data_IF_361889523384
#
_entry.id   IF_361889523384
#
_cell.length_a   1.000
_cell.length_b   1.000
_cell.length_c   1.000
_cell.angle_alpha   90.00
_cell.angle_beta   90.00
_cell.angle_gamma   90.00
#
_symmetry.space_group_name_H-M   'P 1'
#
loop_
_entity.id
_entity.type
_entity.pdbx_description
1 polymer ?
#
# COMPACT_ATOMS: atom_id res chain seq x y z
N UNK A 1 -38.36 6.81 23.61
CA UNK A 1 -37.13 7.53 24.48
C UNK A 1 -35.86 6.97 25.10
N UNK A 2 -35.65 6.21 23.22
CA UNK A 2 -33.97 4.67 23.97
C UNK A 2 -33.01 5.60 22.87
N UNK A 3 -33.37 6.83 22.13
CA UNK A 3 -32.29 7.18 21.07
C UNK A 3 -30.82 7.92 21.91
N UNK A 4 -30.77 8.00 23.14
CA UNK A 4 -29.65 9.36 23.80
C UNK A 4 -28.53 8.08 24.77
N UNK A 5 -28.93 6.57 25.01
CA UNK A 5 -28.38 6.37 24.99
C UNK A 5 -27.33 5.61 24.47
N UNK A 6 -27.31 5.71 22.81
CA UNK A 6 -26.32 4.92 22.05
C UNK A 6 -25.19 6.47 21.53
N UNK A 7 -25.61 7.64 21.29
CA UNK A 7 -24.66 8.89 21.09
C UNK A 7 -23.49 8.83 22.70
N UNK A 8 -24.38 8.63 23.64
CA UNK A 8 -23.31 8.57 24.62
C UNK A 8 -22.39 8.11 25.06
N UNK A 9 -22.60 6.47 24.36
CA UNK A 9 -21.61 5.35 24.44
C UNK A 9 -20.74 5.68 23.47
N UNK A 10 -21.16 6.50 22.33
CA UNK A 10 -20.04 6.40 21.04
C UNK A 10 -19.20 7.75 21.76
N UNK A 11 -19.52 8.59 22.31
CA UNK A 11 -19.03 9.68 22.56
C UNK A 11 -18.15 9.43 23.63
N UNK A 12 -18.06 8.33 24.64
CA UNK A 12 -17.20 7.54 25.79
C UNK A 12 -16.42 7.05 24.97
N UNK A 13 -16.68 6.14 23.83
CA UNK A 13 -15.35 5.37 23.00
C UNK A 13 -14.92 6.48 22.37
N UNK A 14 -14.83 7.18 21.75
CA UNK A 14 -14.40 8.48 21.06
C UNK A 14 -13.41 9.21 22.06
N UNK A 15 -13.89 9.36 23.77
CA UNK A 15 -12.93 9.62 24.67
C UNK A 15 -11.94 9.15 25.38
N UNK A 16 -12.54 7.65 25.33
CA UNK A 16 -11.42 6.88 25.63
C UNK A 16 -10.33 6.36 24.71
N UNK A 17 -10.68 6.64 23.35
CA UNK A 17 -9.49 6.01 22.30
C UNK A 17 -8.76 7.71 22.07
N UNK A 18 -9.59 8.68 22.90
CA UNK A 18 -7.82 9.91 22.59
C UNK A 18 -7.36 9.88 24.24
N UNK A 19 -7.34 9.25 25.15
CA UNK A 19 -6.60 9.30 26.16
C UNK A 19 -5.74 8.07 25.92
N UNK A 20 -5.58 7.34 25.10
CA UNK A 20 -4.99 6.38 24.93
C UNK A 20 -4.13 6.88 23.38
N UNK A 21 -4.13 7.91 22.70
CA UNK A 21 -3.06 7.98 21.82
C UNK A 21 -1.58 9.33 22.21
N UNK A 22 -1.67 9.10 23.22
CA UNK A 22 -0.62 10.18 23.84
C UNK A 22 0.67 9.62 23.44
N UNK A 23 1.08 8.03 23.45
CA UNK A 23 1.90 7.52 22.64
C UNK A 23 2.15 7.07 21.20
N UNK A 24 1.76 7.70 20.08
CA UNK A 24 2.05 7.50 18.70
C UNK A 24 4.17 7.43 18.65
N UNK A 25 4.17 6.64 19.21
CA UNK A 25 5.89 6.60 18.87
C UNK A 25 6.14 6.00 17.32
N UNK A 26 5.62 6.88 16.72
CA UNK A 26 6.14 7.03 14.63
C UNK A 26 7.02 7.42 14.53
N UNK A 27 8.04 6.67 14.76
CA UNK A 27 9.41 6.98 14.30
C UNK A 27 9.58 7.07 12.80
N UNK A 28 10.67 8.71 12.83
CA UNK A 28 11.70 9.46 11.89
C UNK A 28 10.81 10.01 10.38
N UNK A 29 9.74 9.06 9.98
CA UNK A 29 8.27 9.66 8.43
C UNK A 29 8.37 11.12 8.55
N UNK A 30 8.42 11.39 9.63
CA UNK A 30 8.02 13.08 9.27
C UNK A 30 8.59 14.01 9.02
N UNK A 31 9.94 13.94 9.17
CA UNK A 31 11.02 14.71 8.76
C UNK A 31 11.50 15.30 7.01
N UNK A 32 11.14 14.20 6.33
CA UNK A 32 11.97 14.39 4.76
C UNK A 32 10.62 14.75 4.12
N UNK A 33 9.50 14.01 4.63
CA UNK A 33 7.53 14.95 3.39
C UNK A 33 7.46 16.47 3.80
N UNK A 34 8.21 17.26 5.16
CA UNK A 34 7.38 18.37 5.49
C UNK A 34 8.42 19.65 4.96
N UNK A 35 9.72 18.81 3.90
CA UNK A 35 10.23 20.52 3.31
C UNK A 35 9.57 21.19 2.49
N UNK A 36 8.49 20.62 1.80
CA UNK A 36 7.73 21.37 0.45
C UNK A 36 6.24 21.49 0.92
N UNK A 37 5.63 20.94 1.96
CA UNK A 37 4.47 20.94 2.29
C UNK A 37 3.60 21.70 3.90
N UNK A 38 3.18 22.76 3.63
CA UNK A 38 2.46 22.82 4.95
C UNK A 38 1.53 21.53 5.63
N UNK A 39 2.18 21.06 6.97
CA UNK A 39 1.48 20.08 7.58
C UNK A 39 0.03 20.84 8.30
N UNK A 40 -1.02 20.20 8.21
CA UNK A 40 -2.18 20.36 8.38
C UNK A 40 -2.22 20.60 10.31
N UNK A 41 -2.81 21.81 10.34
CA UNK A 41 -2.85 22.54 11.81
C UNK A 41 -3.58 22.68 12.72
N UNK A 42 -4.41 21.81 13.90
CA UNK A 42 -5.30 21.76 14.35
C UNK A 42 -5.81 23.13 15.05
N UNK A 43 -6.63 24.03 14.94
CA UNK A 43 -7.29 25.34 14.78
C UNK A 43 -8.22 24.81 16.54
N UNK A 44 -7.34 25.47 17.92
CA UNK A 44 -7.89 25.05 19.24
C UNK A 44 -9.02 26.41 19.37
N UNK A 45 -9.09 27.55 18.24
CA UNK A 45 -10.26 28.11 18.94
C UNK A 45 -11.29 28.18 17.87
N UNK A 46 -12.74 28.65 18.57
CA UNK A 46 -13.57 28.66 17.77
C UNK A 46 -14.50 27.39 18.04
N UNK A 47 -15.62 27.08 17.31
CA UNK A 47 -16.60 26.07 17.43
C UNK A 47 -15.51 24.74 16.90
N UNK A 48 -15.27 23.85 18.27
CA UNK A 48 -13.83 22.69 18.17
C UNK A 48 -14.62 21.69 17.34
N UNK A 49 -16.37 21.62 17.07
CA UNK A 49 -16.87 20.23 16.63
C UNK A 49 -16.37 20.34 15.01
N UNK A 50 -16.43 21.71 14.54
CA UNK A 50 -16.47 22.39 13.06
C UNK A 50 -14.77 22.23 12.60
N UNK A 51 -14.07 22.47 13.85
CA UNK A 51 -12.59 22.37 13.99
C UNK A 51 -11.95 21.40 13.50
N UNK A 52 -12.38 20.03 14.06
CA UNK A 52 -12.04 18.75 14.28
C UNK A 52 -12.42 18.19 13.04
N UNK A 53 -13.67 18.98 12.33
CA UNK A 53 -14.49 18.14 11.08
C UNK A 53 -13.56 18.80 9.89
N UNK A 54 -13.06 19.76 9.70
CA UNK A 54 -11.96 20.27 8.77
C UNK A 54 -10.53 19.59 9.35
N UNK A 55 -10.61 19.64 10.05
CA UNK A 55 -8.82 19.02 10.42
C UNK A 55 -9.17 17.72 9.86
N UNK A 56 -9.56 16.85 10.00
CA UNK A 56 -10.21 15.60 9.02
C UNK A 56 -9.72 15.78 7.65
N UNK A 57 -11.17 16.05 7.37
CA UNK A 57 -10.84 16.76 5.71
C UNK A 57 -9.61 17.29 5.27
N UNK A 58 -9.36 18.18 6.10
CA UNK A 58 -7.36 18.83 5.85
C UNK A 58 -6.32 17.68 5.50
N UNK A 59 -6.28 16.91 6.69
CA UNK A 59 -5.73 15.69 6.76
C UNK A 59 -6.07 14.34 5.58
N UNK A 60 -6.91 14.31 5.13
CA UNK A 60 -7.54 13.52 4.31
C UNK A 60 -7.19 14.13 2.77
N UNK A 61 -7.21 15.65 2.44
CA UNK A 61 -7.08 15.97 1.21
C UNK A 61 -5.14 16.08 1.15
N UNK A 62 -4.35 16.40 2.72
CA UNK A 62 -3.15 16.25 2.56
C UNK A 62 -2.38 14.59 2.30
N UNK A 63 -3.24 13.80 2.78
CA UNK A 63 -2.78 12.79 2.42
C UNK A 63 -2.94 11.90 0.85
N UNK A 64 -4.01 12.70 0.47
CA UNK A 64 -4.13 12.47 -1.36
C UNK A 64 -3.68 13.02 -2.04
N UNK A 65 -2.91 14.35 -1.51
CA UNK A 65 -2.01 15.31 -2.41
C UNK A 65 -0.59 14.36 -2.17
N UNK A 66 0.10 13.67 -0.90
CA UNK A 66 0.97 13.32 -0.69
C UNK A 66 0.68 12.12 -1.79
N UNK A 67 -0.16 11.28 -1.86
CA UNK A 67 -0.28 10.04 -2.74
C UNK A 67 0.06 9.88 -4.10
N UNK A 68 -0.41 11.37 -4.92
CA UNK A 68 -0.27 11.59 -6.13
C UNK A 68 0.96 12.02 -6.64
N UNK A 69 1.72 12.73 -5.27
CA UNK A 69 2.83 13.23 -5.65
C UNK A 69 4.20 12.65 -5.39
N UNK A 70 4.01 11.84 -4.17
CA UNK A 70 5.20 10.83 -4.18
C UNK A 70 5.52 9.58 -5.30
N UNK A 71 6.39 9.68 -5.36
CA UNK A 71 7.07 8.86 -6.46
C UNK A 71 6.76 7.53 -6.19
N UNK A 72 6.61 6.38 -7.08
CA UNK A 72 6.42 5.16 -7.08
C UNK A 72 7.53 4.45 -6.21
N UNK A 73 8.67 4.87 -6.67
CA UNK A 73 9.88 4.17 -6.15
C UNK A 73 10.12 4.31 -4.90
N UNK A 74 9.57 5.27 -4.01
CA UNK A 74 9.69 5.90 -2.90
C UNK A 74 8.81 5.12 -2.29
N UNK A 75 7.62 4.57 -2.86
CA UNK A 75 6.62 3.56 -1.94
C UNK A 75 7.09 2.71 -2.14
N UNK A 76 7.84 1.64 -3.26
CA UNK A 76 7.82 0.51 -3.44
C UNK A 76 9.77 0.06 -2.76
N UNK A 77 10.05 1.66 -2.12
CA UNK A 77 11.51 1.19 -1.40
C UNK A 77 10.95 0.89 0.29
N UNK A 78 9.71 2.01 0.55
CA UNK A 78 9.54 1.87 1.84
C UNK A 78 8.39 0.33 2.25
N UNK A 79 7.56 0.27 1.04
CA UNK A 79 6.80 -1.41 1.41
C UNK A 79 7.59 -1.89 1.46
N UNK A 80 8.80 -2.58 0.90
CA UNK A 80 9.95 -3.83 0.44
C UNK A 80 10.42 -3.68 2.02
N UNK A 81 10.77 -3.03 2.57
CA UNK A 81 11.45 -2.85 4.52
C UNK A 81 10.18 -2.66 5.50
N UNK A 82 9.14 -2.42 4.93
CA UNK A 82 7.69 -3.01 5.98
C UNK A 82 7.33 -4.35 6.24
N UNK A 83 7.43 -5.02 4.83
CA UNK A 83 6.82 -6.18 4.79
C UNK A 83 7.83 -7.51 4.65
N UNK A 84 9.33 -7.15 5.05
CA UNK A 84 10.54 -7.79 4.68
C UNK A 84 10.36 -9.09 6.22
N UNK A 85 9.53 -9.13 7.11
CA UNK A 85 8.94 -10.30 7.87
C UNK A 85 7.89 -10.65 7.71
N UNK A 86 7.63 -10.38 6.65
CA UNK A 86 5.57 -11.07 6.32
C UNK A 86 6.35 -12.00 5.50
N UNK A 87 5.74 -13.25 5.08
CA UNK A 87 6.12 -14.20 4.55
C UNK A 87 4.67 -14.10 3.32
N UNK A 88 3.50 -13.79 3.86
CA UNK A 88 2.24 -13.75 3.24
C UNK A 88 2.65 -12.86 2.03
N UNK A 89 3.02 -11.59 2.33
CA UNK A 89 3.21 -10.22 1.69
C UNK A 89 4.19 -10.45 0.61
N UNK A 90 5.24 -10.99 1.37
CA UNK A 90 6.36 -11.47 -0.07
C UNK A 90 5.90 -12.40 -0.72
N UNK A 91 5.35 -13.74 -0.43
CA UNK A 91 4.74 -14.10 -1.28
C UNK A 91 4.19 -13.89 -2.22
N UNK A 92 3.34 -13.33 -1.88
CA UNK A 92 2.22 -12.31 -2.59
C UNK A 92 2.71 -11.65 -4.11
N UNK A 93 4.31 -10.47 -3.31
CA UNK A 93 5.16 -10.05 -3.76
C UNK A 93 5.36 -10.65 -4.96
N UNK A 94 6.02 -11.71 -5.11
CA UNK A 94 7.01 -12.57 -5.77
C UNK A 94 6.18 -13.50 -6.89
N UNK A 95 4.60 -13.83 -6.06
CA UNK A 95 3.75 -14.43 -7.16
C UNK A 95 3.42 -12.80 -8.23
N UNK A 96 3.32 -11.82 -7.88
CA UNK A 96 2.67 -10.91 -8.72
C UNK A 96 3.82 -10.88 -9.65
N UNK A 97 5.25 -10.52 -9.60
CA UNK A 97 6.76 -10.68 -10.04
C UNK A 97 6.60 -11.77 -10.69
N UNK A 98 6.00 -13.29 -10.67
CA UNK A 98 6.23 -13.90 -11.57
C UNK A 98 5.20 -13.85 -12.62
N UNK A 99 3.94 -13.74 -12.29
CA UNK A 99 2.94 -13.44 -13.08
C UNK A 99 3.33 -12.05 -14.42
N UNK A 100 4.70 -11.11 -13.90
CA UNK A 100 4.49 -10.03 -15.13
C UNK A 100 5.69 -10.84 -15.52
N UNK A 101 6.89 -11.76 -15.19
CA UNK A 101 7.91 -12.34 -15.75
C UNK A 101 7.38 -12.98 -17.20
N UNK A 102 6.55 -13.40 -16.91
CA UNK A 102 5.59 -14.52 -18.11
C UNK A 102 5.37 -13.74 -19.40
N UNK A 103 5.20 -12.32 -19.35
CA UNK A 103 5.20 -11.13 -20.13
C UNK A 103 6.60 -10.60 -20.23
N UNK A 104 7.88 -11.47 -20.22
CA UNK A 104 8.83 -10.31 -20.13
C UNK A 104 8.88 -8.92 -19.39
N UNK A 105 8.29 -9.17 -18.46
CA UNK A 105 8.05 -7.74 -17.54
C UNK A 105 9.30 -7.98 -16.26
N UNK A 106 10.11 -7.82 -16.35
CA UNK A 106 11.15 -7.79 -14.99
C UNK A 106 11.69 -6.36 -15.06
N UNK A 107 13.05 -5.89 -13.94
CA UNK A 107 13.52 -4.95 -13.53
C UNK A 107 14.56 -4.45 -15.12
N UNK A 108 14.80 -5.11 -15.89
CA UNK A 108 16.10 -4.64 -16.96
C UNK A 108 15.05 -4.75 -18.34
N UNK A 109 14.10 -5.88 -18.25
CA UNK A 109 13.28 -5.85 -19.64
C UNK A 109 12.87 -4.74 -20.62
N UNK A 110 12.54 -4.66 -21.90
CA UNK A 110 12.34 -3.77 -22.39
C UNK A 110 10.95 -3.46 -22.52
N UNK A 111 10.06 -2.51 -22.39
CA UNK A 111 8.27 -2.49 -22.01
C UNK A 111 8.01 -2.35 -23.20
N UNK A 112 8.65 -2.48 -24.47
CA UNK A 112 8.42 -2.35 -25.90
C UNK A 112 7.65 -3.53 -26.41
N UNK A 113 6.38 -3.85 -25.95
CA UNK A 113 5.70 -4.87 -26.63
C UNK A 113 4.44 -4.20 -27.73
N UNK A 114 5.04 -5.74 -28.81
CA UNK A 114 3.94 -5.94 -30.09
C UNK A 114 2.46 -5.50 -29.45
N UNK A 115 1.57 -5.54 -30.20
CA UNK A 115 0.26 -5.16 -29.82
C UNK A 115 -0.54 -6.09 -29.45
N UNK A 116 -0.22 -7.24 -30.04
CA UNK A 116 -0.84 -8.80 -29.64
C UNK A 116 -0.09 -9.26 -28.23
N UNK A 117 0.99 -9.03 -27.86
CA UNK A 117 1.13 -8.94 -26.80
C UNK A 117 0.67 -8.26 -25.50
N UNK A 118 0.55 -6.97 -25.69
CA UNK A 118 -0.36 -5.89 -25.03
C UNK A 118 -1.33 -5.88 -24.72
N UNK A 119 -2.38 -6.72 -26.19
CA UNK A 119 -3.90 -7.15 -25.62
C UNK A 119 -3.83 -8.45 -24.51
N UNK A 120 -2.71 -9.84 -24.82
CA UNK A 120 -2.67 -10.90 -23.89
C UNK A 120 -2.04 -10.32 -23.04
N UNK A 121 -1.47 -9.20 -22.29
CA UNK A 121 -1.46 -8.18 -20.85
C UNK A 121 -1.91 -7.90 -20.42
N UNK A 122 -2.76 -7.20 -21.03
CA UNK A 122 -4.34 -6.37 -20.86
C UNK A 122 -4.89 -7.40 -20.20
N UNK A 123 -5.46 -8.52 -20.64
CA UNK A 123 -6.28 -9.12 -20.21
C UNK A 123 -5.66 -10.29 -19.09
N UNK A 124 -4.38 -10.63 -19.03
CA UNK A 124 -4.05 -10.86 -18.19
C UNK A 124 -3.90 -10.00 -16.22
N UNK A 125 -3.90 -8.64 -17.06
CA UNK A 125 -4.29 -7.50 -15.98
C UNK A 125 -5.82 -7.83 -15.19
N UNK A 126 -6.64 -7.78 -16.41
CA UNK A 126 -8.17 -7.93 -15.61
C UNK A 126 -7.92 -9.20 -15.07
N UNK A 127 -7.74 -10.46 -15.32
CA UNK A 127 -8.10 -11.66 -14.91
C UNK A 127 -7.67 -12.01 -13.71
N UNK A 128 -6.13 -11.95 -13.90
CA UNK A 128 -5.04 -12.35 -12.85
C UNK A 128 -4.30 -11.71 -12.14
N UNK A 129 -3.47 -10.37 -12.68
CA UNK A 129 -2.95 -9.64 -11.98
C UNK A 129 -3.42 -8.94 -10.32
N UNK A 130 -4.79 -8.19 -11.33
CA UNK A 130 -5.89 -7.40 -10.53
C UNK A 130 -6.09 -7.95 -9.48
N UNK A 131 -6.37 -9.57 -9.44
CA UNK A 131 -6.68 -10.09 -8.60
C UNK A 131 -5.89 -10.08 -6.79
N UNK A 132 -4.26 -11.02 -7.83
CA UNK A 132 -3.21 -10.95 -6.52
C UNK A 132 -2.83 -9.27 -5.81
N UNK A 133 -2.62 -8.09 -7.28
CA UNK A 133 -2.95 -6.94 -6.74
C UNK A 133 -3.32 -6.95 -5.57
N UNK A 134 -5.16 -6.59 -5.37
CA UNK A 134 -5.71 -6.67 -4.77
C UNK A 134 -5.75 -7.52 -3.34
N UNK A 135 -5.50 -8.52 -3.44
CA UNK A 135 -5.25 -9.19 -2.73
C UNK A 135 -4.40 -8.94 -1.79
N UNK A 136 -3.20 -8.59 -2.73
CA UNK A 136 -1.96 -7.85 -2.06
C UNK A 136 -2.55 -6.85 -0.75
N UNK A 137 -2.78 -5.69 -1.40
CA UNK A 137 -3.04 -4.06 -0.70
C UNK A 137 -4.38 -4.48 0.44
N UNK A 138 -5.35 -5.38 0.13
CA UNK A 138 -6.16 -5.85 0.94
C UNK A 138 -5.15 -6.50 2.40
N UNK A 139 -4.15 -7.20 2.22
CA UNK A 139 -3.33 -7.99 2.82
C UNK A 139 -2.39 -6.93 3.71
N UNK A 140 -2.15 -5.99 3.10
CA UNK A 140 -1.02 -4.58 3.29
C UNK A 140 -2.48 -3.89 4.53
N UNK A 141 -3.35 -3.74 3.83
CA UNK A 141 -4.57 -2.97 5.15
C UNK A 141 -4.71 -3.96 6.28
N UNK A 142 -5.13 -5.02 6.52
CA UNK A 142 -5.16 -6.07 7.48
C UNK A 142 -4.00 -6.11 8.75
N UNK A 143 -2.89 -6.03 7.89
CA UNK A 143 -1.75 -5.79 8.75
C UNK A 143 -0.95 -4.78 9.19
N UNK A 144 -1.86 -3.67 9.10
CA UNK A 144 -1.38 -2.23 8.91
C UNK A 144 -0.29 -1.25 8.19
N UNK A 145 0.33 -2.37 7.21
CA UNK A 145 1.26 -1.92 6.37
C UNK A 145 1.01 -0.47 5.21
N UNK A 146 -0.01 -0.87 4.74
CA UNK A 146 -0.96 0.26 4.17
C UNK A 146 -2.31 1.04 4.44
N UNK A 147 -2.22 1.92 4.97
CA UNK A 147 -3.72 2.78 5.14
C UNK A 147 -5.06 2.94 4.16
N UNK A 148 -3.97 2.91 2.57
CA UNK A 148 -4.95 2.82 1.68
C UNK A 148 -4.96 2.31 0.74
N UNK A 149 -6.04 2.73 -0.49
CA UNK A 149 -6.39 1.93 -1.94
C UNK A 149 -5.30 2.39 -2.53
N UNK A 150 -4.44 0.81 -3.35
CA UNK A 150 -3.41 1.41 -4.14
C UNK A 150 -4.02 1.30 -6.11
N UNK A 151 -3.86 1.19 -6.97
CA UNK A 151 -3.95 1.69 -8.10
C UNK A 151 -3.09 0.82 -8.74
N UNK A 152 -3.70 -0.01 -9.64
CA UNK A 152 -3.29 -0.97 -10.80
C UNK A 152 -3.53 -0.53 -12.08
N UNK A 153 -2.35 0.38 -12.71
CA UNK A 153 -2.29 0.79 -13.79
C UNK A 153 -2.20 -0.63 -15.09
N UNK A 154 -3.16 -0.09 -16.40
CA UNK A 154 -3.61 -1.49 -17.31
C UNK A 154 -2.84 -0.99 -18.40
N UNK A 155 -1.13 -0.40 -17.76
CA UNK A 155 -0.54 0.00 -18.57
C UNK A 155 0.87 -1.05 -18.57
N UNK A 156 1.60 -1.23 -19.79
CA UNK A 156 2.96 -1.95 -19.72
C UNK A 156 4.21 -1.09 -19.29
N UNK A 157 4.12 0.13 -19.54
CA UNK A 157 4.68 1.08 -18.78
C UNK A 157 4.93 1.33 -17.69
N UNK A 158 3.89 0.89 -16.97
CA UNK A 158 3.49 1.23 -15.77
C UNK A 158 2.58 0.43 -14.89
N UNK A 159 3.08 -0.35 -14.36
CA UNK A 159 2.20 -1.45 -13.48
C UNK A 159 1.76 -0.62 -12.19
N UNK A 160 2.68 0.41 -11.80
CA UNK A 160 2.28 0.73 -10.29
C UNK A 160 3.72 0.46 -9.21
N UNK A 161 3.40 0.87 -7.87
CA UNK A 161 4.17 0.49 -6.92
C UNK A 161 4.78 -1.04 -6.66
N UNK A 162 3.85 -2.08 -7.30
CA UNK A 162 4.14 -3.70 -7.46
C UNK A 162 5.42 -3.95 -8.70
N UNK A 163 5.81 -3.09 -9.60
CA UNK A 163 6.47 -3.14 -10.72
C UNK A 163 7.58 -3.80 -10.27
N UNK A 164 8.45 -4.42 -10.79
CA UNK A 164 9.93 -5.29 -10.47
C UNK A 164 10.84 -4.23 -10.80
N UNK A 165 10.92 -2.98 -11.38
CA UNK A 165 11.76 -2.08 -12.10
C UNK A 165 12.17 -1.79 -10.45
N UNK A 166 11.04 -0.92 -9.48
CA UNK A 166 11.42 -0.39 -8.35
C UNK A 166 12.14 -1.44 -7.04
N UNK A 167 12.08 -2.94 -7.55
CA UNK A 167 12.47 -4.01 -6.52
C UNK A 167 14.13 -4.71 -7.22
N UNK A 168 14.71 -3.49 -8.03
CA UNK A 168 16.03 -4.02 -9.10
C UNK A 168 16.73 -4.86 -7.91
N UNK A 169 17.25 -4.19 -6.60
CA UNK A 169 18.09 -4.55 -5.73
C UNK A 169 18.21 -5.77 -5.02
N UNK A 170 16.94 -6.07 -5.08
CA UNK A 170 15.85 -7.02 -3.93
C UNK A 170 15.26 -8.22 -5.18
N UNK A 171 15.62 -8.17 -6.01
CA UNK A 171 15.24 -8.90 -6.95
C UNK A 171 15.44 -10.40 -7.28
N UNK A 172 16.63 -11.23 -7.12
CA UNK A 172 17.22 -12.37 -7.16
C UNK A 172 16.78 -12.41 -5.87
N UNK A 173 17.07 -12.38 -4.69
CA UNK A 173 16.74 -12.12 -3.58
C UNK A 173 15.01 -13.08 -3.11
N UNK A 174 14.20 -11.95 -3.55
CA UNK A 174 12.64 -12.21 -4.11
C UNK A 174 12.28 -13.48 -4.78
N UNK A 175 12.95 -13.31 -5.42
CA UNK A 175 12.71 -14.50 -6.61
C UNK A 175 13.38 -16.34 -6.36
N UNK A 176 14.14 -15.93 -4.92
CA UNK A 176 14.40 -17.34 -4.27
C UNK A 176 13.79 -17.98 -3.35
N UNK A 177 12.72 -16.87 -2.72
CA UNK A 177 12.14 -17.03 -2.01
C UNK A 177 12.60 -17.19 -0.84
N UNK A 178 13.58 -16.35 -0.63
CA UNK A 178 14.31 -16.02 0.92
C UNK A 178 14.31 -14.82 0.67
N UNK A 179 13.67 -13.85 1.88
CA UNK A 179 14.06 -12.28 1.58
C UNK A 179 14.88 -11.87 2.86
N UNK A 180 16.44 -11.22 3.35
CA UNK A 180 16.53 -11.44 4.98
C UNK A 180 15.98 -12.24 5.54
N UNK A 181 16.61 -13.35 5.44
CA UNK A 181 16.51 -14.42 5.76
C UNK A 181 14.93 -14.96 6.47
N UNK A 182 14.02 -13.85 5.69
CA UNK A 182 12.61 -14.56 5.68
C UNK A 182 11.94 -15.67 4.81
N UNK A 183 12.37 -16.57 5.32
CA UNK A 183 11.75 -18.03 4.09
C UNK A 183 9.99 -18.12 3.90
N UNK A 184 9.88 -17.89 2.83
CA UNK A 184 7.60 -17.94 2.44
C UNK A 184 7.94 -18.97 1.23
N UNK A 185 8.79 -19.84 0.63
CA UNK A 185 8.79 -20.98 0.16
C UNK A 185 7.86 -21.67 0.48
N UNK A 186 7.39 -21.74 1.94
CA UNK A 186 6.40 -22.41 2.61
C UNK A 186 4.63 -21.83 2.61
N UNK A 187 4.79 -21.13 1.91
CA UNK A 187 3.82 -19.79 1.54
C UNK A 187 2.20 -20.65 0.69
N UNK A 188 1.76 -21.04 1.09
CA UNK A 188 0.50 -21.28 0.22
C UNK A 188 -0.19 -20.33 0.00
N UNK A 189 0.00 -19.55 -1.04
CA UNK A 189 -1.17 -18.53 -1.75
C UNK A 189 -2.40 -19.55 -2.06
N UNK A 190 -3.26 -19.68 -1.48
CA UNK A 190 -5.16 -20.13 -1.64
C UNK A 190 -5.31 -18.78 -2.60
N UNK A 191 -5.11 -19.51 -4.34
CA UNK A 191 -5.93 -18.51 -5.30
C UNK A 191 -6.17 -19.89 -6.33
N UNK A 192 -6.60 -19.50 -6.93
CA UNK A 192 -7.25 -21.07 -8.15
C UNK A 192 -5.57 -21.17 -8.66
N UNK A 193 -5.52 -22.47 -8.55
CA UNK A 193 -4.69 -23.71 -8.83
C UNK A 193 -3.23 -22.99 -8.52
N UNK A 194 -2.73 -24.45 -8.25
CA UNK A 194 -1.40 -24.65 -7.81
C UNK A 194 -0.13 -24.31 -8.61
N UNK A 195 1.06 -24.05 -8.12
CA UNK A 195 2.12 -23.36 -9.09
C UNK A 195 2.60 -24.50 -9.60
#
# INVERSE_FOLDING_TARGET
MINDSLSMLRIRAIGEAFKTSTSFQGSFNHAVALRFYSTPQFKKSGNIVVNALNYVREVDDFQDKIAKETPEATMAAKLIGSIDKNPELLSLLLLFHYELSKFDITPHSSRNMGQLATLRFKMAMIWKLSRIHNVFWEQCRLEDVAERSHRLAFLVQDVGVLDPKYYEEHYQELQSGVFRGTDFRHVEILGPSRF
#
